data_IF_267946882242
#
_entry.id   IF_267946882242
#
_cell.length_a   1.000
_cell.length_b   1.000
_cell.length_c   1.000
_cell.angle_alpha   90.00
_cell.angle_beta   90.00
_cell.angle_gamma   90.00
#
_symmetry.space_group_name_H-M   'P 1'
#
loop_
_entity.id
_entity.type
_entity.pdbx_description
1 polymer ?
#
# COMPACT_ATOMS: atom_id res chain seq x y z
N UNK A 1 -29.86 9.62 -25.36
CA UNK A 1 -28.33 9.81 -24.35
C UNK A 1 -28.18 10.09 -23.77
N UNK A 2 -27.68 9.93 -22.56
CA UNK A 2 -27.45 11.04 -21.22
C UNK A 2 -26.29 10.39 -21.21
N UNK A 3 -25.39 11.43 -21.30
CA UNK A 3 -24.06 11.23 -20.60
C UNK A 3 -23.80 12.25 -19.64
N UNK A 4 -24.48 11.61 -18.34
CA UNK A 4 -24.22 12.51 -17.08
C UNK A 4 -22.94 12.70 -16.56
N UNK A 5 -22.63 13.62 -16.77
CA UNK A 5 -21.22 14.34 -15.99
C UNK A 5 -21.45 14.59 -14.70
N UNK A 6 -21.12 13.90 -13.82
CA UNK A 6 -21.13 13.67 -12.11
C UNK A 6 -20.76 12.31 -11.82
N UNK A 7 -19.54 12.21 -11.96
CA UNK A 7 -18.42 10.95 -11.21
C UNK A 7 -18.01 11.37 -10.71
N UNK A 8 -18.79 11.49 -9.04
CA UNK A 8 -17.60 12.03 -7.76
C UNK A 8 -16.75 11.12 -7.88
N UNK A 9 -14.85 11.61 -7.65
CA UNK A 9 -13.86 10.96 -7.61
C UNK A 9 -14.25 9.96 -6.22
N UNK A 10 -14.62 8.85 -6.57
CA UNK A 10 -14.58 7.92 -5.18
C UNK A 10 -13.43 8.26 -4.36
N UNK A 11 -13.82 8.29 -3.08
CA UNK A 11 -12.59 8.56 -2.00
C UNK A 11 -12.12 6.98 -1.86
N UNK A 12 -11.01 6.84 -1.84
CA UNK A 12 -10.75 5.39 -1.78
C UNK A 12 -11.67 4.66 -0.70
N UNK A 13 -11.45 3.35 -1.04
CA UNK A 13 -12.51 2.72 0.63
C UNK A 13 -11.68 2.58 1.48
N UNK A 14 -12.14 3.17 2.23
CA UNK A 14 -11.51 3.34 3.86
C UNK A 14 -10.57 1.68 4.42
N UNK A 15 -11.61 0.89 3.50
CA UNK A 15 -11.11 -0.55 3.47
C UNK A 15 -9.63 -0.96 2.77
N UNK A 16 -10.01 -0.22 1.80
CA UNK A 16 -8.65 -0.01 0.70
C UNK A 16 -7.30 0.55 1.24
N UNK A 17 -7.72 1.73 1.64
CA UNK A 17 -6.94 2.65 2.52
C UNK A 17 -6.21 1.69 3.86
N UNK A 18 -6.73 1.26 5.15
CA UNK A 18 -6.34 0.48 5.87
C UNK A 18 -5.56 -0.70 5.45
N UNK A 19 -5.97 -1.16 4.36
CA UNK A 19 -5.33 -2.83 3.81
C UNK A 19 -3.60 -2.41 3.13
N UNK A 20 -4.13 -1.27 2.15
CA UNK A 20 -2.74 -0.44 1.93
C UNK A 20 -1.26 -0.04 2.61
N UNK A 21 -1.75 0.58 4.10
CA UNK A 21 -1.11 1.08 4.77
C UNK A 21 -0.95 0.31 5.34
N UNK A 22 -1.44 -0.89 5.87
CA UNK A 22 -1.24 -2.43 6.52
C UNK A 22 -0.05 -3.07 5.81
N UNK A 23 -0.52 -3.07 4.46
CA UNK A 23 0.42 -3.84 3.52
C UNK A 23 2.42 -3.00 3.91
N UNK A 24 2.08 -1.92 3.48
CA UNK A 24 3.41 -1.04 3.42
C UNK A 24 3.50 -0.92 4.97
N UNK A 25 3.01 -0.77 6.23
CA UNK A 25 3.74 -0.65 7.60
C UNK A 25 3.96 -1.86 8.19
N UNK A 26 3.31 -3.08 7.91
CA UNK A 26 3.32 -4.04 8.39
C UNK A 26 3.88 -5.19 8.00
N UNK A 27 4.76 -4.85 6.68
CA UNK A 27 5.13 -5.33 5.64
C UNK A 27 5.98 -6.87 6.02
N UNK A 28 6.88 -7.01 7.12
CA UNK A 28 7.86 -7.73 8.21
C UNK A 28 6.92 -8.80 8.94
N UNK A 29 6.01 -8.23 9.44
CA UNK A 29 5.43 -9.05 10.13
C UNK A 29 4.28 -9.61 9.20
N UNK A 30 3.63 -9.40 8.47
CA UNK A 30 3.06 -9.75 7.32
C UNK A 30 3.76 -11.30 6.51
N UNK A 31 4.93 -10.60 6.04
CA UNK A 31 5.59 -11.82 5.77
C UNK A 31 5.92 -12.94 6.47
N UNK A 32 6.33 -12.10 7.55
CA UNK A 32 6.54 -13.97 8.55
C UNK A 32 5.26 -14.29 8.68
N UNK A 33 4.33 -13.94 8.90
CA UNK A 33 2.73 -14.61 8.85
C UNK A 33 2.32 -15.42 7.51
N UNK A 34 2.87 -15.10 6.41
CA UNK A 34 2.79 -15.55 5.27
C UNK A 34 3.91 -16.83 5.26
N UNK A 35 5.01 -17.00 5.90
CA UNK A 35 5.76 -18.32 6.02
C UNK A 35 7.42 -17.94 5.30
N UNK A 36 6.94 -16.56 4.63
CA UNK A 36 7.73 -16.44 3.91
C UNK A 36 9.01 -15.48 4.44
N UNK A 37 10.36 -15.58 4.08
CA UNK A 37 11.61 -14.67 4.87
C UNK A 37 12.13 -13.94 3.80
N UNK A 38 11.21 -12.49 4.16
CA UNK A 38 12.42 -11.14 3.56
C UNK A 38 14.04 -11.79 3.63
N UNK A 39 14.29 -11.66 2.72
CA UNK A 39 15.91 -11.22 2.57
C UNK A 39 16.34 -10.03 3.54
N UNK A 40 17.55 -10.41 4.27
CA UNK A 40 17.65 -9.09 5.42
C UNK A 40 18.30 -7.80 4.65
N UNK A 41 18.61 -8.21 3.33
CA UNK A 41 18.86 -7.18 2.26
C UNK A 41 17.87 -5.95 1.90
N UNK A 42 16.44 -7.21 1.40
CA UNK A 42 15.81 -6.94 1.21
C UNK A 42 14.64 -5.69 2.26
N UNK A 43 14.76 -6.14 3.72
CA UNK A 43 14.17 -5.56 5.08
C UNK A 43 15.27 -4.78 5.03
N UNK A 44 16.38 -4.20 5.04
CA UNK A 44 16.99 -3.12 4.96
C UNK A 44 17.06 -1.96 4.15
N UNK A 45 16.63 -2.48 2.51
CA UNK A 45 16.16 -1.76 1.56
C UNK A 45 14.66 -0.96 1.97
N UNK A 46 13.69 -1.93 2.72
CA UNK A 46 12.68 -1.52 2.90
C UNK A 46 12.42 -0.78 3.80
N UNK A 47 13.17 -0.71 5.09
CA UNK A 47 13.25 0.09 6.31
C UNK A 47 14.06 1.42 5.79
N UNK A 48 15.07 1.00 5.15
CA UNK A 48 15.61 2.79 4.53
C UNK A 48 14.68 3.20 3.76
N UNK A 49 13.72 2.91 3.03
CA UNK A 49 12.80 3.64 2.61
C UNK A 49 11.69 4.23 3.05
N UNK A 50 11.35 3.46 4.53
CA UNK A 50 10.77 4.44 5.36
C UNK A 50 9.39 4.48 4.77
N UNK A 51 8.75 6.08 4.59
CA UNK A 51 7.21 6.35 4.31
C UNK A 51 7.47 6.48 2.70
N UNK A 52 8.58 6.40 1.96
CA UNK A 52 9.00 6.52 0.88
C UNK A 52 8.69 4.52 -0.59
N UNK A 53 8.32 3.92 0.95
CA UNK A 53 8.08 2.83 0.26
C UNK A 53 6.30 2.32 -0.51
N UNK A 54 6.76 1.68 -1.89
CA UNK A 54 5.72 1.31 -2.83
C UNK A 54 5.30 -0.24 -2.50
N UNK A 55 4.30 -0.15 -3.51
CA UNK A 55 3.43 -1.66 -4.25
C UNK A 55 4.50 -2.65 -4.58
N UNK A 56 5.28 -1.91 -5.40
CA UNK A 56 6.86 -2.27 -6.62
C UNK A 56 8.20 -2.90 -5.60
N UNK A 57 8.01 -2.13 -4.62
CA UNK A 57 8.42 -2.63 -3.26
C UNK A 57 8.73 -4.15 -2.49
N UNK A 58 7.18 -4.49 -2.82
CA UNK A 58 6.99 -5.15 -1.71
C UNK A 58 7.45 -6.86 -2.33
N UNK A 59 6.89 -8.17 -1.71
CA UNK A 59 7.41 -9.27 -2.48
C UNK A 59 6.12 -10.06 -2.97
N UNK A 60 6.27 -10.29 -3.99
CA UNK A 60 4.78 -10.95 -4.88
C UNK A 60 3.34 -11.15 -3.94
N UNK A 61 3.28 -12.05 -2.77
CA UNK A 61 1.79 -12.08 -2.05
C UNK A 61 1.81 -10.68 -1.34
N UNK A 62 2.26 -9.71 -0.90
CA UNK A 62 1.98 -8.63 -0.71
C UNK A 62 1.29 -7.66 -1.98
N UNK A 63 2.59 -7.98 -2.60
CA UNK A 63 1.77 -6.80 -3.89
C UNK A 63 0.89 -7.17 -4.57
N UNK A 64 0.63 -8.76 -4.50
CA UNK A 64 -0.51 -9.15 -5.16
C UNK A 64 -1.81 -9.21 -4.71
N UNK A 65 -2.11 -9.06 -2.45
CA UNK A 65 -2.85 -8.35 -1.97
C UNK A 65 -2.97 -6.91 -1.97
N UNK A 66 -2.32 -6.07 -2.70
CA UNK A 66 -2.01 -4.65 -2.62
C UNK A 66 -3.16 -3.71 -3.44
N UNK A 67 -4.03 -3.08 -2.99
CA UNK A 67 -5.09 -2.37 -4.05
C UNK A 67 -4.28 -1.57 -5.45
N UNK A 68 -4.85 -2.20 -6.22
CA UNK A 68 -4.21 -1.69 -7.60
C UNK A 68 -4.44 -0.11 -7.51
N UNK A 69 -5.29 0.60 -7.44
CA UNK A 69 -5.93 2.04 -7.24
C UNK A 69 -4.86 2.44 -6.17
N UNK A 70 -3.92 2.04 -5.69
CA UNK A 70 -2.87 2.83 -5.28
C UNK A 70 -1.38 2.47 -5.84
N UNK A 71 -1.37 1.48 -6.62
CA UNK A 71 -0.24 0.91 -7.15
C UNK A 71 0.40 2.33 -7.48
N UNK A 72 1.95 2.16 -7.22
CA UNK A 72 2.85 2.92 -7.58
C UNK A 72 3.02 4.85 -6.60
N UNK A 73 1.81 4.53 -5.37
CA UNK A 73 1.59 5.58 -4.69
C UNK A 73 2.61 4.93 -3.71
N UNK A 74 3.25 6.09 -2.70
CA UNK A 74 4.10 6.19 -1.66
C UNK A 74 3.14 5.89 -0.38
N UNK A 75 3.28 4.96 0.46
CA UNK A 75 2.89 5.15 2.07
C UNK A 75 2.74 6.58 2.54
N UNK A 76 3.55 7.20 2.23
CA UNK A 76 3.28 8.95 2.47
C UNK A 76 2.42 9.44 1.92
N UNK A 77 1.66 8.89 0.73
CA UNK A 77 0.89 9.77 -0.12
C UNK A 77 -0.38 8.99 -0.33
N UNK A 78 -0.46 7.39 0.20
CA UNK A 78 -1.50 6.57 0.45
C UNK A 78 -2.19 7.69 1.75
N UNK A 79 -1.48 7.38 3.12
CA UNK A 79 -1.15 8.46 4.17
C UNK A 79 -2.45 9.84 4.02
N UNK A 80 -2.00 10.27 3.12
CA UNK A 80 -2.68 11.69 2.66
C UNK A 80 -3.62 11.50 1.99
N UNK A 81 -3.84 10.60 1.11
CA UNK A 81 -5.35 10.16 0.29
C UNK A 81 -6.21 10.12 1.37
N UNK A 82 -5.41 8.75 2.57
CA UNK A 82 -6.75 8.31 3.04
C UNK A 82 -6.74 8.93 4.49
N UNK A 83 -6.41 10.51 4.18
CA UNK A 83 -7.04 11.32 6.19
C UNK A 83 -5.99 10.94 6.80
N UNK A 84 -5.44 9.65 6.37
CA UNK A 84 -4.65 9.38 8.21
C UNK A 84 -3.14 10.02 8.29
N UNK A 85 -3.29 11.28 8.87
CA UNK A 85 -1.87 11.97 9.53
C UNK A 85 -1.72 10.89 11.18
N UNK A 86 -0.32 10.17 10.66
CA UNK A 86 -0.29 9.89 12.11
C UNK A 86 0.70 11.10 12.95
#
# INVERSE_FOLDING_TARGET
MNVDSSNPQPQPPKNQCNKAIKLLEQYERLMKKYGKEISPKTLKKLQTLGENITSADLSGTLQSEFPDEFSGLTLKEIRKLCGKSK
#
